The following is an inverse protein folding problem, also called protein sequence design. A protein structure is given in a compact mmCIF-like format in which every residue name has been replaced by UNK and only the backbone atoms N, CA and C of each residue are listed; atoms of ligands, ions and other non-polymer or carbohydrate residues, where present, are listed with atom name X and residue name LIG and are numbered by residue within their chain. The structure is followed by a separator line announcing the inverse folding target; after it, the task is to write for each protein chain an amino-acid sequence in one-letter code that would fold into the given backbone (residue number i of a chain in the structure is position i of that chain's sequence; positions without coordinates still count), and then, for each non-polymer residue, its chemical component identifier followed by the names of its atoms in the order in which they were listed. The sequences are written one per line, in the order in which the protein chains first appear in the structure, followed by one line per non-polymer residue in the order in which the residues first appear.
data_IF_073671730229
#
_entry.id   IF_073671730229
#
_cell.length_a   1.000
_cell.length_b   1.000
_cell.length_c   1.000
_cell.angle_alpha   90.00
_cell.angle_beta   90.00
_cell.angle_gamma   90.00
#
_symmetry.space_group_name_H-M   'P 1'
#
loop_
_entity.id
_entity.type
_entity.pdbx_description
1 polymer ?
#
# COMPACT_ATOMS: atom_id res chain seq x y z
N UNK A 1 -4.57 -2.03 -12.90
CA UNK A 1 -3.43 -3.19 -12.79
C UNK A 1 -3.66 -4.40 -12.31
N UNK A 2 -3.45 -5.17 -13.77
CA UNK A 2 -4.52 -6.08 -13.60
C UNK A 2 -4.24 -7.45 -12.96
N UNK A 3 -2.66 -7.52 -11.92
CA UNK A 3 -2.15 -8.71 -11.21
C UNK A 3 -1.86 -8.31 -9.98
N UNK A 4 -1.93 -6.97 -9.08
CA UNK A 4 -2.21 -6.39 -8.28
C UNK A 4 -2.55 -7.58 -6.60
N UNK A 5 -1.74 -7.87 -5.80
CA UNK A 5 -2.26 -8.80 -4.34
C UNK A 5 -2.18 -8.14 -3.60
N UNK A 6 -3.21 -8.47 -2.37
CA UNK A 6 -3.30 -7.80 -1.09
C UNK A 6 -3.84 -9.10 -0.36
N UNK A 7 -2.79 -8.97 0.81
CA UNK A 7 -2.83 -10.26 1.54
C UNK A 7 -2.90 -9.18 3.43
N UNK A 8 -3.38 -10.10 4.19
CA UNK A 8 -3.20 -9.72 5.45
C UNK A 8 -1.95 -11.20 5.98
N UNK A 9 -1.22 -10.54 6.75
CA UNK A 9 0.16 -11.25 7.69
C UNK A 9 -0.31 -12.25 8.75
N UNK A 10 -1.51 -11.92 9.28
CA UNK A 10 -1.66 -12.98 10.33
C UNK A 10 -0.54 -14.10 10.64
N UNK A 11 -0.44 -15.13 9.21
CA UNK A 11 -0.21 -16.07 9.65
C UNK A 11 1.54 -16.32 9.54
N UNK A 12 2.40 -14.99 9.21
CA UNK A 12 3.70 -14.57 8.97
C UNK A 12 4.41 -13.99 10.25
N UNK A 13 5.59 -14.20 9.87
CA UNK A 13 6.59 -13.63 10.93
C UNK A 13 6.68 -12.03 10.19
N UNK A 14 6.61 -11.21 10.53
CA UNK A 14 6.82 -9.70 9.90
C UNK A 14 8.37 -9.51 9.63
N UNK A 15 9.47 -10.22 10.10
CA UNK A 15 10.71 -9.92 10.27
C UNK A 15 11.53 -10.82 9.05
N UNK A 16 10.58 -12.04 8.59
CA UNK A 16 10.88 -12.39 7.21
C UNK A 16 10.06 -12.51 6.32
N UNK A 17 9.21 -11.68 6.36
CA UNK A 17 8.19 -10.77 4.95
C UNK A 17 9.29 -9.86 4.64
N UNK A 18 9.74 -8.89 5.51
CA UNK A 18 10.61 -7.25 5.66
C UNK A 18 11.75 -8.21 4.59
N UNK A 19 12.55 -9.37 4.98
CA UNK A 19 13.87 -9.46 4.69
C UNK A 19 13.72 -9.95 3.56
N UNK A 20 12.61 -11.00 2.80
CA UNK A 20 12.59 -11.23 1.71
C UNK A 20 12.31 -9.96 0.61
N UNK A 21 11.37 -9.30 0.95
CA UNK A 21 10.85 -8.29 0.08
C UNK A 21 11.83 -7.32 -0.55
N UNK A 22 13.20 -7.47 0.18
CA UNK A 22 14.13 -6.32 -0.04
C UNK A 22 14.50 -6.69 -1.49
N UNK A 23 14.65 -8.33 -1.63
CA UNK A 23 15.18 -9.21 -2.82
C UNK A 23 14.12 -9.42 -4.14
N UNK A 24 12.53 -8.51 -3.81
CA UNK A 24 12.19 -9.30 -4.44
C UNK A 24 11.72 -7.61 -6.04
N UNK A 25 11.73 -8.10 -7.27
CA UNK A 25 11.17 -7.06 -8.14
C UNK A 25 10.27 -6.64 -8.23
N UNK A 26 9.61 -6.73 -7.24
CA UNK A 26 8.08 -6.62 -7.39
C UNK A 26 7.90 -4.95 -6.15
N UNK A 27 7.06 -4.04 -6.41
CA UNK A 27 7.36 -2.99 -4.67
C UNK A 27 5.74 -4.44 -4.16
N UNK A 28 6.70 -4.00 -3.07
CA UNK A 28 5.97 -5.03 -1.64
C UNK A 28 6.07 -3.43 -0.78
N UNK A 29 4.67 -3.30 -0.25
CA UNK A 29 5.05 -2.80 1.32
C UNK A 29 3.52 -3.27 1.93
N UNK A 30 4.22 -3.17 3.60
CA UNK A 30 3.63 -3.48 4.44
C UNK A 30 2.56 -2.42 5.36
N UNK A 31 1.16 -2.21 5.42
CA UNK A 31 0.63 -1.03 5.97
C UNK A 31 -0.44 -1.73 6.77
N UNK A 32 -0.68 -0.20 7.45
CA UNK A 32 -1.78 -0.47 8.57
C UNK A 32 -3.23 -0.71 8.00
N UNK A 33 -3.33 -1.94 8.46
CA UNK A 33 -4.98 -2.22 8.08
C UNK A 33 -5.91 -1.04 8.19
N UNK A 34 -6.04 -0.22 8.98
CA UNK A 34 -6.57 1.05 9.14
C UNK A 34 -6.28 2.12 8.18
N UNK A 35 -6.18 2.26 7.48
CA UNK A 35 -5.85 2.87 6.03
C UNK A 35 -6.08 2.37 4.71
N UNK A 36 -6.16 1.46 4.92
CA UNK A 36 -6.88 0.50 3.67
C UNK A 36 -7.98 -0.21 3.50
N UNK A 37 -8.70 0.53 2.73
CA UNK A 37 -10.02 0.58 2.53
C UNK A 37 -10.31 -0.87 1.48
N UNK A 38 -9.16 -0.48 0.48
CA UNK A 38 -10.02 -1.52 -0.92
C UNK A 38 -8.82 -1.81 -1.61
N UNK A 39 -8.51 -2.89 -2.12
CA UNK A 39 -7.43 -2.81 -3.21
C UNK A 39 -7.47 -1.99 -4.24
N UNK A 40 -8.26 -1.62 -4.95
CA UNK A 40 -8.54 -1.09 -5.84
C UNK A 40 -7.82 0.42 -5.70
N UNK A 41 -8.05 1.06 -4.08
CA UNK A 41 -8.07 2.61 -4.11
C UNK A 41 -6.00 2.74 -3.79
N UNK A 42 -5.47 1.08 -3.61
CA UNK A 42 -3.82 0.94 -3.32
C UNK A 42 -3.67 1.02 -5.07
N UNK A 43 -4.52 0.38 -5.73
CA UNK A 43 -3.95 0.70 -7.05
C UNK A 43 -3.91 1.56 -7.62
N UNK A 44 -4.84 2.79 -7.64
CA UNK A 44 -4.99 3.87 -7.69
C UNK A 44 -3.99 4.56 -7.13
N UNK A 45 -3.26 5.29 -6.32
CA UNK A 45 -2.46 5.18 -5.28
C UNK A 45 -1.07 5.04 -6.41
N UNK A 46 -0.67 3.91 -6.23
CA UNK A 46 0.01 2.75 -7.15
C UNK A 46 0.61 3.57 -8.50
N UNK A 47 -0.70 3.37 -9.68
CA UNK A 47 -0.57 4.29 -10.68
C UNK A 47 -0.55 5.57 -10.76
N UNK A 48 -0.49 6.34 -9.76
CA UNK A 48 0.03 7.67 -10.17
C UNK A 48 1.56 8.10 -9.19
N UNK A 49 2.36 6.60 -8.80
CA UNK A 49 3.48 6.73 -8.62
C UNK A 49 4.32 7.98 -9.54
N UNK A 50 4.52 7.70 -10.88
CA UNK A 50 4.85 7.72 -11.61
C UNK A 50 5.06 9.00 -12.34
N UNK A 51 3.82 9.89 -11.82
CA UNK A 51 3.57 10.93 -11.93
C UNK A 51 4.21 12.18 -11.45
N UNK A 52 4.80 11.39 -10.05
CA UNK A 52 5.40 12.24 -8.73
C UNK A 52 7.10 12.36 -9.01
N UNK A 53 7.74 12.03 -9.77
CA UNK A 53 9.36 11.66 -10.19
C UNK A 53 10.11 13.19 -9.63
N UNK A 54 9.24 13.94 -10.01
CA UNK A 54 10.03 15.44 -9.68
C UNK A 54 9.65 15.76 -7.94
N UNK A 55 9.00 15.11 -7.50
CA UNK A 55 8.45 15.74 -5.90
C UNK A 55 9.89 15.78 -4.61
N UNK A 56 9.84 16.18 -3.90
CA UNK A 56 10.87 16.27 -2.78
C UNK A 56 10.99 14.74 -1.93
N UNK A 57 9.70 13.89 -1.99
CA UNK A 57 9.74 12.65 -1.67
C UNK A 57 10.12 11.72 -2.96
N UNK A 58 11.99 11.30 -2.54
CA UNK A 58 12.16 10.42 -3.58
C UNK A 58 12.30 8.51 -3.34
N UNK A 59 11.91 8.56 -1.76
CA UNK A 59 10.86 7.44 -1.88
C UNK A 59 10.02 6.74 -1.96
N UNK A 60 10.06 5.68 -3.15
CA UNK A 60 8.81 4.89 -3.51
C UNK A 60 7.83 4.77 -2.77
N UNK A 61 8.01 4.06 -1.50
CA UNK A 61 7.33 3.50 -0.63
C UNK A 61 6.69 5.06 0.34
N UNK A 62 7.46 5.72 0.59
CA UNK A 62 6.95 7.11 0.99
C UNK A 62 6.26 7.92 0.35
N UNK A 63 5.90 7.76 -0.86
CA UNK A 63 5.38 8.36 -1.56
C UNK A 63 4.33 7.97 -2.23
N UNK A 64 4.66 6.73 -2.03
CA UNK A 64 3.14 5.63 -1.49
C UNK A 64 2.11 6.16 -0.54
N UNK A 65 3.08 5.67 0.70
CA UNK A 65 2.15 6.42 1.72
C UNK A 65 1.38 8.13 2.20
N UNK A 66 2.37 8.57 1.48
CA UNK A 66 2.09 10.08 1.28
C UNK A 66 0.56 10.16 0.33
N UNK A 67 0.42 9.65 -0.92
CA UNK A 67 -0.51 9.54 -1.70
C UNK A 67 -1.85 8.88 -0.44
N UNK A 68 -1.56 7.49 -0.12
CA UNK A 68 -2.46 7.18 0.92
C UNK A 68 -3.34 7.88 1.78
N UNK A 69 -1.81 8.94 2.94
CA UNK A 69 -2.32 9.55 3.60
C UNK A 69 -3.03 10.83 3.55
N UNK A 70 -2.78 11.55 2.14
CA UNK A 70 -2.92 12.67 2.33
C UNK A 70 -1.38 13.89 2.65
N UNK A 71 -0.42 12.61 3.27
CA UNK A 71 0.40 13.62 3.96
C UNK A 71 1.42 14.71 2.63
N UNK A 72 1.75 15.99 3.35
CA UNK A 72 3.21 16.36 2.50
C UNK A 72 4.43 15.60 3.09
N UNK A 73 4.94 15.16 4.24
CA UNK A 73 6.05 14.85 4.93
C UNK A 73 6.02 13.42 4.58
N UNK A 74 7.02 12.99 3.95
CA UNK A 74 7.65 11.57 4.13
C UNK A 74 7.77 10.59 5.49
N UNK A 75 8.28 11.59 6.69
CA UNK A 75 8.30 10.74 7.80
C UNK A 75 6.56 10.99 8.39
N UNK A 76 6.00 11.59 7.89
CA UNK A 76 4.30 11.72 8.50
C UNK A 76 3.40 10.59 7.62
N UNK A 77 4.05 10.29 6.89
CA UNK A 77 3.26 9.83 5.88
C UNK A 77 3.30 8.30 6.19
N UNK A 78 5.11 8.00 6.37
CA UNK A 78 5.51 6.31 6.68
C UNK A 78 5.26 6.41 8.09
N UNK A 79 4.95 7.33 9.51
CA UNK A 79 4.32 6.64 10.73
C UNK A 79 2.73 6.59 10.61
N UNK A 80 2.06 7.18 9.76
CA UNK A 80 0.97 6.90 9.31
C UNK A 80 0.45 5.46 8.68
N UNK A 81 1.30 5.32 7.91
CA UNK A 81 0.78 3.90 7.21
C UNK A 81 1.82 2.61 8.21
N UNK A 82 2.06 2.77 9.22
CA UNK A 82 2.76 1.91 9.71
C UNK A 82 2.32 0.78 10.39
N UNK A 83 2.72 -0.10 10.41
CA UNK A 83 1.52 -1.39 10.75
C UNK A 83 1.61 -0.97 12.58
N UNK A 84 0.57 -1.05 13.26
CA UNK A 84 0.29 -1.07 14.61
C UNK A 84 1.08 -2.38 15.26
N UNK A 85 2.01 -2.79 15.70
CA UNK A 85 2.94 -4.26 16.25
C UNK A 85 2.30 -5.42 14.87
N UNK A 86 1.82 -6.66 14.88
CA UNK A 86 1.46 -7.56 14.38
C UNK A 86 0.33 -7.33 13.46
N UNK A 87 -0.31 -6.79 13.59
CA UNK A 87 -1.24 -6.05 12.46
C UNK A 87 -0.72 -5.45 11.35
N UNK A 88 -0.49 -6.50 10.29
CA UNK A 88 -0.56 -5.65 8.93
C UNK A 88 -1.24 -6.55 7.80
N UNK A 89 -1.14 -5.26 6.72
CA UNK A 89 -1.89 -6.06 5.45
C UNK A 89 -0.67 -5.90 3.91
N UNK A 90 -0.56 -6.54 3.72
CA UNK A 90 0.70 -6.18 2.63
C UNK A 90 -0.13 -6.08 0.97
N UNK A 91 0.36 -4.98 0.59
CA UNK A 91 0.24 -4.77 -0.64
C UNK A 91 1.70 -5.26 -1.77
N UNK A 92 1.01 -5.61 -2.71
CA UNK A 92 2.07 -5.67 -4.13
C UNK A 92 1.99 -5.92 -5.66
N UNK A 93 2.75 -5.10 -6.55
CA UNK A 93 2.01 -5.33 -7.45
C UNK A 93 2.49 -6.41 -8.58
N UNK A 94 3.40 -7.77 -7.39
CA UNK A 94 3.28 -9.37 -7.78
C UNK A 94 1.93 -9.68 -7.91
N UNK A 95 1.55 -10.68 -9.35
CA UNK A 95 0.55 -12.01 -9.39
C UNK A 95 0.44 -12.60 -7.75
N UNK A 96 -0.98 -12.69 -8.27
CA UNK A 96 -1.57 -13.49 -6.40
C UNK A 96 -0.34 -14.83 -6.39
N UNK A 97 -0.57 -15.28 -7.44
CA UNK A 97 0.76 -17.11 -7.40
C UNK A 97 2.18 -16.74 -7.25
N UNK A 98 2.77 -15.26 -7.94
CA UNK A 98 3.98 -15.33 -7.37
C UNK A 98 4.11 -14.99 -5.95
N UNK A 99 3.31 -13.95 -5.37
CA UNK A 99 3.35 -13.42 -4.01
C UNK A 99 3.01 -15.11 -2.97
N UNK A 100 2.05 -15.85 -3.64
CA UNK A 100 2.19 -16.65 -2.40
C UNK A 100 3.47 -17.77 -2.88
N UNK A 101 3.80 -17.75 -3.83
CA UNK A 101 4.90 -18.59 -3.82
C UNK A 101 6.11 -18.13 -2.91
N UNK A 102 6.59 -16.52 -3.26
CA UNK A 102 7.39 -16.43 -2.34
C UNK A 102 6.97 -15.92 -1.03
N UNK A 103 5.49 -16.37 -0.79
CA UNK A 103 5.06 -15.68 0.75
C UNK A 103 3.91 -16.65 1.26
N UNK A 104 4.53 -18.53 1.03
CA UNK A 104 3.39 -19.03 1.56
C UNK A 104 2.23 -18.81 2.31
N UNK A 105 2.64 -18.02 3.07
CA UNK A 105 2.27 -17.98 4.65
C UNK A 105 1.17 -16.64 4.38
N UNK A 106 1.15 -16.03 3.44
CA UNK A 106 0.24 -14.83 3.33
C UNK A 106 -1.42 -15.51 3.06
N UNK A 107 -2.18 -14.77 3.61
CA UNK A 107 -3.72 -14.84 3.66
C UNK A 107 -4.67 -13.59 2.41
N UNK A 108 -4.75 -14.10 1.53
CA UNK A 108 -5.49 -12.86 0.51
C UNK A 108 -6.64 -12.60 1.42
N UNK A 109 -6.64 -11.28 1.63
CA UNK A 109 -7.86 -10.62 1.73
C UNK A 109 -9.21 -11.02 0.83
N UNK A 110 -9.94 -11.56 0.94
CA UNK A 110 -11.54 -11.72 0.31
C UNK A 110 -11.61 -10.17 -0.04
N UNK A 111 -12.14 -9.52 -1.02
CA UNK A 111 -12.21 -8.05 -1.48
C UNK A 111 -13.26 -7.47 -0.31
N UNK A 112 -12.95 -6.78 -0.15
CA UNK A 112 -13.44 -5.89 1.19
C UNK A 112 -14.89 -5.29 0.99
N UNK A 113 -16.07 -5.74 1.35
CA UNK A 113 -17.55 -5.70 0.73
C UNK A 113 -17.75 -4.40 0.54
N UNK A 114 -18.40 -4.21 -0.96
CA UNK A 114 -18.73 -2.53 -1.66
C UNK A 114 -19.32 -2.13 -0.68
N UNK A 115 -20.07 -2.24 0.07
CA UNK A 115 -21.00 -1.29 0.89
C UNK A 115 -19.61 -0.55 1.94
N UNK A 116 -18.48 -0.84 1.61
CA UNK A 116 -17.25 0.21 1.71
C UNK A 116 -17.66 1.57 0.72
N UNK A 117 -18.19 1.96 0.29
CA UNK A 117 -18.56 2.84 -0.79
C UNK A 117 -17.90 4.36 -0.10
N UNK A 118 -18.54 4.51 1.16
CA UNK A 118 -18.07 5.82 1.67
C UNK A 118 -17.20 6.19 2.30
N UNK A 119 -16.50 5.07 2.87
CA UNK A 119 -15.11 5.36 3.00
C UNK A 119 -13.99 5.00 1.73
N UNK A 120 -14.38 4.29 0.46
CA UNK A 120 -14.01 4.53 -0.72
C UNK A 120 -13.85 6.41 -0.89
N UNK A 121 -14.77 6.62 -0.88
CA UNK A 121 -14.79 8.16 -1.62
C UNK A 121 -13.87 8.55 -0.69
N UNK A 122 -13.65 8.77 0.49
CA UNK A 122 -13.08 9.36 1.33
C UNK A 122 -11.46 9.38 0.94
N UNK A 123 -11.51 7.94 0.74
CA UNK A 123 -9.82 7.60 0.44
C UNK A 123 -9.33 8.24 -1.00
N UNK A 124 -10.19 7.85 -1.77
CA UNK A 124 -9.84 8.41 -3.32
C UNK A 124 -9.60 9.88 -2.78
N UNK A 125 -11.00 10.69 -2.15
CA UNK A 125 -10.27 12.18 -2.00
C UNK A 125 -9.08 12.44 -1.56
N UNK A 126 -8.73 11.71 -0.33
CA UNK A 126 -7.29 11.81 0.36
C UNK A 126 -6.33 11.59 -0.79
N UNK A 127 -6.31 10.77 -1.76
CA UNK A 127 -5.19 10.75 -2.66
C UNK A 127 -5.32 11.84 -3.93
N UNK A 128 -6.45 12.22 -4.12
CA UNK A 128 -7.17 13.60 -5.16
C UNK A 128 -6.12 14.88 -4.45
N UNK A 129 -6.91 14.80 -3.03
CA UNK A 129 -5.83 16.27 -2.40
C UNK A 129 -4.27 15.65 -2.39
N UNK A 130 -3.83 14.54 -2.05
CA UNK A 130 -2.68 14.40 -1.94
C UNK A 130 -1.47 14.43 -3.48
N UNK A 131 -2.71 14.29 -4.43
CA UNK A 131 -2.19 14.33 -5.65
C UNK A 131 -1.70 16.00 -6.42
N UNK A 132 -2.53 16.65 -5.65
CA UNK A 132 -2.26 18.62 -5.77
C UNK A 132 -1.63 19.25 -5.24
N UNK A 133 -1.74 18.11 -3.17
CA UNK A 133 -0.27 19.02 -2.74
C UNK A 133 1.36 18.36 -2.97
N UNK A 134 1.41 17.23 -3.86
CA UNK A 134 2.57 17.05 -3.82
C UNK A 134 3.21 17.33 -5.24
N UNK A 135 2.39 17.62 -6.22
CA UNK A 135 2.64 18.34 -7.45
C UNK A 135 3.57 20.15 -7.21
N UNK A 136 3.68 20.40 -6.68
CA UNK A 136 3.99 21.71 -5.43
C UNK A 136 5.79 21.26 -4.76
#
# INVERSE_FOLDING_TARGET
MPDSFLADISGCRFEDLVQRSGSLNHFTIFLNPGIVVSRFHLEVAFSLLPRFQNTRIKNRHALFCALLTGERQARVALEAARPPGDRAVVFTDASREEALREFPCLRPIAEIPEDARERDREAFAKICRAEMNLQV
#
